data_IF_277002141821
#
_entry.id   IF_277002141821
#
_cell.length_a   1.000
_cell.length_b   1.000
_cell.length_c   1.000
_cell.angle_alpha   90.00
_cell.angle_beta   90.00
_cell.angle_gamma   90.00
#
_symmetry.space_group_name_H-M   'P 1'
#
loop_
_entity.id
_entity.type
_entity.pdbx_description
1 polymer ?
#
# COMPACT_ATOMS: atom_id res chain seq x y z
N UNK A 1 34.12 49.76 25.94
CA UNK A 1 34.83 48.71 25.00
C UNK A 1 33.83 47.70 24.69
N UNK A 2 33.05 47.74 23.52
CA UNK A 2 31.89 46.99 23.62
C UNK A 2 32.18 45.34 22.91
N UNK A 3 33.08 44.63 23.12
CA UNK A 3 32.92 43.27 22.40
C UNK A 3 33.00 42.35 23.08
N UNK A 4 31.92 42.00 23.90
CA UNK A 4 31.42 40.35 24.23
C UNK A 4 30.43 39.35 23.98
N UNK A 5 29.65 39.93 22.94
CA UNK A 5 28.14 39.45 23.01
C UNK A 5 27.67 38.49 21.53
N UNK A 6 28.61 38.37 20.59
CA UNK A 6 28.42 37.91 19.28
C UNK A 6 29.06 36.60 19.48
N UNK A 7 30.24 35.76 20.83
CA UNK A 7 30.48 34.73 20.93
C UNK A 7 29.61 33.54 21.21
N UNK A 8 28.08 34.34 22.13
CA UNK A 8 27.36 33.26 22.28
C UNK A 8 25.95 32.90 21.29
N UNK A 9 25.79 34.08 20.63
CA UNK A 9 25.04 33.69 19.27
C UNK A 9 25.63 32.79 18.21
N UNK A 10 27.47 32.34 17.77
CA UNK A 10 27.16 31.41 17.13
C UNK A 10 28.13 30.04 17.41
N UNK A 11 27.33 29.95 19.07
CA UNK A 11 27.83 28.73 19.72
C UNK A 11 26.26 27.89 19.51
N UNK A 12 25.01 28.80 19.49
CA UNK A 12 23.88 28.11 19.56
C UNK A 12 23.87 27.65 17.92
N UNK A 13 24.00 28.25 17.10
CA UNK A 13 24.22 27.66 15.66
C UNK A 13 25.34 26.46 15.22
N UNK A 14 26.77 26.12 16.48
CA UNK A 14 27.15 25.03 15.94
C UNK A 14 27.27 23.95 17.42
N UNK A 15 25.80 24.03 17.47
CA UNK A 15 25.80 22.93 18.67
C UNK A 15 25.92 21.35 18.22
N UNK A 16 26.97 20.75 18.72
CA UNK A 16 27.27 19.11 18.08
C UNK A 16 25.94 18.47 18.37
N UNK A 17 25.63 17.60 17.16
CA UNK A 17 24.36 16.61 17.53
C UNK A 17 25.00 15.91 18.70
N UNK A 18 24.02 15.46 19.56
CA UNK A 18 24.24 14.59 20.74
C UNK A 18 23.29 13.57 20.20
N UNK A 19 23.69 12.22 21.29
CA UNK A 19 22.57 11.03 21.17
C UNK A 19 21.09 11.59 21.41
N UNK A 20 20.60 12.68 22.29
CA UNK A 20 19.81 13.33 22.47
C UNK A 20 18.69 13.98 21.20
N UNK A 21 19.38 14.05 20.30
CA UNK A 21 19.12 14.38 18.84
C UNK A 21 18.25 13.50 17.94
N UNK A 22 18.92 11.87 18.11
CA UNK A 22 18.56 10.90 18.03
C UNK A 22 16.89 10.74 18.31
N UNK A 23 15.76 10.76 16.99
CA UNK A 23 14.39 10.43 17.12
C UNK A 23 14.63 9.37 18.21
N UNK A 24 13.56 9.38 19.09
CA UNK A 24 13.24 8.19 20.35
C UNK A 24 12.28 7.10 19.61
N UNK A 25 11.91 5.78 19.79
CA UNK A 25 10.64 5.57 19.18
C UNK A 25 9.79 6.08 18.93
N UNK A 26 9.39 6.15 18.12
CA UNK A 26 8.17 7.06 17.37
C UNK A 26 6.75 6.10 17.84
N UNK A 27 6.27 6.31 19.09
CA UNK A 27 4.86 6.03 19.64
C UNK A 27 4.17 4.40 19.86
N UNK A 28 3.81 3.91 19.95
CA UNK A 28 3.34 2.32 20.22
C UNK A 28 3.33 1.44 18.74
N UNK A 29 4.38 1.02 18.72
CA UNK A 29 4.51 0.19 17.17
C UNK A 29 3.29 -0.72 16.63
N UNK A 30 2.06 -1.03 17.78
CA UNK A 30 1.31 -1.54 17.61
C UNK A 30 -0.11 -1.11 17.40
N UNK A 31 0.22 0.35 17.74
CA UNK A 31 -1.28 0.98 17.22
C UNK A 31 -0.92 1.44 15.19
N UNK A 32 0.41 1.56 15.10
CA UNK A 32 0.63 2.01 13.87
C UNK A 32 0.28 0.68 13.13
N UNK A 33 0.98 -0.40 12.93
CA UNK A 33 0.87 -1.95 12.78
C UNK A 33 -1.10 -1.64 12.55
N UNK A 34 -1.54 -2.50 13.51
CA UNK A 34 -2.85 -1.90 13.54
C UNK A 34 -3.99 -1.08 12.56
N UNK A 35 -3.46 -0.07 12.45
CA UNK A 35 -3.67 0.96 11.78
C UNK A 35 -3.50 0.51 9.95
N UNK A 36 -2.27 -0.06 9.93
CA UNK A 36 -1.97 -0.28 8.53
C UNK A 36 -2.81 -1.47 7.88
N UNK A 37 -2.74 -2.82 9.31
CA UNK A 37 -3.18 -3.84 8.90
C UNK A 37 -4.49 -3.76 8.30
N UNK A 38 -5.62 -2.68 8.80
CA UNK A 38 -6.73 -2.22 8.39
C UNK A 38 -7.11 -1.88 6.79
N UNK A 39 -5.63 -1.69 6.23
CA UNK A 39 -5.37 -0.97 5.27
C UNK A 39 -5.67 -1.88 3.68
N UNK A 40 -4.73 -2.85 4.50
CA UNK A 40 -4.59 -4.21 3.78
C UNK A 40 -5.72 -5.25 3.56
N UNK A 41 -5.96 -5.17 4.40
CA UNK A 41 -7.16 -6.13 4.32
C UNK A 41 -8.52 -5.33 3.49
N UNK A 42 -8.54 -3.97 3.21
CA UNK A 42 -9.90 -3.35 2.78
C UNK A 42 -9.81 -3.79 1.55
N UNK A 43 -7.49 -3.56 1.23
CA UNK A 43 -7.39 -3.73 -0.65
C UNK A 43 -7.66 -5.45 -0.80
N UNK A 44 -7.09 -5.92 0.09
CA UNK A 44 -7.31 -7.35 -0.32
C UNK A 44 -8.84 -7.75 -1.01
N UNK A 45 -9.90 -7.56 -0.25
CA UNK A 45 -11.07 -7.81 -0.28
C UNK A 45 -11.62 -6.65 -1.97
N UNK A 46 -11.55 -5.49 -1.89
CA UNK A 46 -11.01 -5.05 -2.90
C UNK A 46 -10.99 -5.62 -3.90
N UNK A 47 -9.34 -6.54 -4.47
CA UNK A 47 -8.97 -7.04 -4.89
C UNK A 47 -9.46 -8.07 -5.47
N UNK A 48 -9.67 -9.13 -4.88
CA UNK A 48 -10.63 -10.20 -5.09
C UNK A 48 -12.00 -9.83 -5.65
N UNK A 49 -12.50 -8.59 -5.00
CA UNK A 49 -13.88 -8.70 -5.86
C UNK A 49 -13.78 -8.23 -7.55
N UNK A 50 -13.00 -7.46 -7.42
CA UNK A 50 -12.20 -7.08 -8.92
C UNK A 50 -12.22 -8.36 -9.66
N UNK A 51 -11.36 -9.55 -9.21
CA UNK A 51 -10.91 -10.23 -9.94
C UNK A 51 -12.52 -11.33 -10.01
N UNK A 52 -13.08 -11.49 -9.05
CA UNK A 52 -14.26 -12.36 -9.17
C UNK A 52 -15.07 -11.60 -10.39
N UNK A 53 -15.47 -10.79 -10.23
CA UNK A 53 -16.26 -9.53 -10.89
C UNK A 53 -15.92 -9.61 -12.28
N UNK A 54 -15.01 -9.59 -12.45
CA UNK A 54 -13.82 -9.77 -13.79
C UNK A 54 -14.12 -11.01 -14.58
N UNK A 55 -13.51 -11.93 -14.16
CA UNK A 55 -13.96 -13.43 -14.23
C UNK A 55 -15.35 -13.81 -14.46
N UNK A 56 -16.58 -13.78 -13.70
CA UNK A 56 -17.95 -13.71 -14.34
C UNK A 56 -18.60 -12.74 -15.15
N UNK A 57 -18.00 -11.76 -15.56
CA UNK A 57 -18.31 -11.25 -16.35
C UNK A 57 -17.89 -11.56 -17.17
N UNK A 58 -16.63 -12.32 -17.68
CA UNK A 58 -16.26 -12.60 -18.87
C UNK A 58 -16.80 -13.72 -19.55
N UNK A 59 -16.78 -14.80 -18.70
CA UNK A 59 -17.79 -16.18 -18.52
C UNK A 59 -19.27 -15.97 -19.05
N UNK A 60 -19.70 -14.93 -18.27
CA UNK A 60 -21.23 -14.91 -18.47
C UNK A 60 -22.04 -13.74 -19.85
N UNK A 61 -20.85 -13.27 -20.49
CA UNK A 61 -21.18 -11.77 -21.19
C UNK A 61 -20.96 -13.05 -22.61
N UNK A 62 -20.07 -14.00 -22.72
CA UNK A 62 -19.50 -14.56 -24.15
C UNK A 62 -18.78 -13.51 -24.84
N UNK A 63 -18.26 -12.76 -24.06
CA UNK A 63 -17.37 -12.10 -24.90
C UNK A 63 -15.95 -12.22 -25.47
N UNK A 64 -15.67 -13.69 -24.49
CA UNK A 64 -14.19 -14.11 -24.69
C UNK A 64 -14.97 -15.80 -24.87
N UNK A 65 -14.59 -16.42 -26.66
CA UNK A 65 -14.80 -17.62 -26.75
C UNK A 65 -13.29 -18.51 -26.57
N UNK A 66 -13.58 -19.00 -25.69
CA UNK A 66 -11.69 -19.80 -24.98
C UNK A 66 -11.92 -21.08 -25.63
N UNK A 67 -12.88 -21.61 -26.44
CA UNK A 67 -12.36 -22.99 -27.22
C UNK A 67 -12.02 -24.22 -26.28
N UNK A 68 -12.68 -24.23 -24.90
CA UNK A 68 -12.11 -25.13 -23.70
C UNK A 68 -12.12 -26.50 -23.89
N UNK A 69 -12.86 -27.01 -24.79
CA UNK A 69 -13.29 -28.35 -25.61
C UNK A 69 -13.43 -28.30 -27.05
N UNK A 70 -13.78 -29.32 -27.74
CA UNK A 70 -13.67 -29.90 -29.52
C UNK A 70 -15.02 -29.38 -29.30
N UNK A 71 -16.09 -28.72 -30.84
CA UNK A 71 -17.08 -28.45 -30.67
C UNK A 71 -17.96 -29.49 -30.16
N UNK A 72 -19.37 -29.26 -30.49
CA UNK A 72 -20.17 -30.16 -30.32
C UNK A 72 -20.65 -30.34 -31.29
N UNK A 73 -21.09 -31.71 -31.51
CA UNK A 73 -21.40 -32.40 -32.79
C UNK A 73 -23.04 -31.83 -33.67
N UNK A 74 -22.64 -31.95 -34.60
CA UNK A 74 -24.11 -30.86 -35.19
C UNK A 74 -25.51 -31.64 -35.08
N UNK A 75 -26.29 -31.14 -34.99
CA UNK A 75 -27.73 -31.74 -34.12
C UNK A 75 -28.44 -32.44 -35.51
N UNK A 76 -28.01 -32.12 -36.87
CA UNK A 76 -28.59 -32.99 -37.57
C UNK A 76 -28.63 -34.38 -37.52
N UNK A 77 -29.72 -34.99 -37.52
CA UNK A 77 -30.03 -36.44 -37.83
C UNK A 77 -30.05 -36.91 -36.69
N UNK A 78 -31.06 -36.72 -35.51
CA UNK A 78 -32.24 -37.91 -34.78
C UNK A 78 -32.94 -38.37 -34.64
#
# INVERSE_FOLDING_TARGET
GTRSSSSKAVQDDLRLPTINDIPGPCGSWKEHYDARQRVYNVQLLAGIGVLVGTIAYVKLSGVIFFNFGPPEEPTENK
#
